data_IF_148716487768
#
_entry.id   IF_148716487768
#
_cell.length_a   1.000
_cell.length_b   1.000
_cell.length_c   1.000
_cell.angle_alpha   90.00
_cell.angle_beta   90.00
_cell.angle_gamma   90.00
#
_symmetry.space_group_name_H-M   'P 1'
#
loop_
_entity.id
_entity.type
_entity.pdbx_description
1 polymer ?
#
# COMPACT_ATOMS: atom_id res chain seq x y z
N UNK A 1 18.22 -2.57 -8.82
CA UNK A 1 16.67 -1.50 -7.94
C UNK A 1 15.91 -1.94 -7.38
N UNK A 2 16.04 -1.68 -6.68
CA UNK A 2 14.49 -2.18 -5.15
C UNK A 2 13.10 -1.88 -5.30
N UNK A 3 12.56 -2.88 -5.01
CA UNK A 3 10.78 -3.07 -5.04
C UNK A 3 10.39 -3.29 -3.95
N UNK A 4 9.35 -2.40 -3.46
CA UNK A 4 8.64 -2.75 -2.29
C UNK A 4 7.27 -3.38 -2.25
N UNK A 5 6.71 -4.09 -0.75
CA UNK A 5 5.47 -4.82 -1.07
C UNK A 5 4.95 -5.17 0.83
N UNK A 6 4.00 -3.83 0.77
CA UNK A 6 3.20 -3.70 1.86
C UNK A 6 2.37 -5.26 2.36
N UNK A 7 2.54 -6.00 3.82
CA UNK A 7 1.73 -6.84 4.38
C UNK A 7 1.69 -6.80 5.57
N UNK A 8 0.43 -6.63 5.78
CA UNK A 8 0.39 -7.22 7.77
C UNK A 8 0.89 -8.50 8.01
N UNK A 9 1.06 -9.73 7.48
CA UNK A 9 1.71 -10.93 7.48
C UNK A 9 2.84 -10.80 7.72
N UNK A 10 3.45 -11.35 9.25
CA UNK A 10 4.69 -11.11 9.60
C UNK A 10 5.63 -12.59 8.86
N UNK A 11 6.91 -12.38 8.55
CA UNK A 11 7.57 -13.46 7.80
C UNK A 11 7.46 -13.85 7.02
N UNK A 12 7.06 -13.67 5.60
CA UNK A 12 7.09 -14.09 4.35
C UNK A 12 8.42 -13.56 3.71
N UNK A 13 8.61 -15.15 3.40
CA UNK A 13 9.77 -15.83 2.81
C UNK A 13 9.90 -15.64 1.43
N UNK A 14 8.55 -16.37 0.82
CA UNK A 14 8.23 -15.99 -1.10
C UNK A 14 7.03 -15.04 -0.98
N UNK A 15 6.87 -14.03 -1.79
CA UNK A 15 5.50 -13.83 -2.03
C UNK A 15 5.01 -14.94 -3.59
N UNK A 16 3.72 -15.04 -3.20
CA UNK A 16 3.24 -15.56 -3.86
C UNK A 16 1.86 -14.87 -4.89
N UNK A 17 1.68 -14.72 -6.06
CA UNK A 17 0.89 -14.27 -6.81
C UNK A 17 -0.54 -14.92 -6.46
N UNK A 18 -1.93 -13.58 -6.03
CA UNK A 18 -3.06 -13.64 -5.21
C UNK A 18 -4.28 -12.98 -6.68
N UNK A 19 -5.57 -13.48 -7.04
CA UNK A 19 -6.25 -13.02 -7.50
C UNK A 19 -6.79 -11.92 -7.05
N UNK A 20 -6.35 -10.49 -7.55
CA UNK A 20 -6.69 -9.04 -7.18
C UNK A 20 -7.92 -8.85 -7.92
N UNK A 21 -8.25 -7.52 -7.50
CA UNK A 21 -9.07 -7.08 -8.45
C UNK A 21 -9.68 -6.67 -9.68
N UNK A 22 -8.09 -7.28 -10.83
CA UNK A 22 -8.23 -7.56 -11.76
C UNK A 22 -8.54 -8.73 -12.47
N UNK A 23 -9.10 -10.29 -11.13
CA UNK A 23 -9.23 -11.25 -11.99
C UNK A 23 -7.95 -12.21 -12.74
N UNK A 24 -6.70 -11.15 -12.24
CA UNK A 24 -5.19 -11.80 -12.78
C UNK A 24 -4.39 -12.16 -12.01
N UNK A 25 -4.13 -13.32 -11.15
CA UNK A 25 -2.96 -13.30 -10.07
C UNK A 25 -1.77 -12.68 -10.01
N UNK A 26 -1.78 -11.84 -9.80
CA UNK A 26 -0.64 -10.85 -9.56
C UNK A 26 -0.16 -10.92 -8.07
N UNK A 27 1.32 -9.81 -7.71
CA UNK A 27 2.06 -9.56 -6.74
C UNK A 27 2.20 -8.09 -7.23
N UNK A 28 1.47 -6.92 -6.44
CA UNK A 28 2.50 -5.58 -6.96
C UNK A 28 3.53 -5.44 -5.97
N UNK A 29 4.19 -4.16 -6.98
CA UNK A 29 5.03 -3.87 -5.42
C UNK A 29 4.99 -2.25 -6.32
N UNK A 30 6.07 -1.54 -5.54
CA UNK A 30 6.48 0.11 -5.84
C UNK A 30 8.01 0.17 -6.12
N UNK A 31 8.06 0.82 -6.99
CA UNK A 31 10.22 1.25 -6.82
C UNK A 31 10.33 2.50 -5.49
N UNK A 32 8.97 2.63 -5.05
CA UNK A 32 8.91 3.82 -3.95
C UNK A 32 8.49 3.09 -2.80
N UNK A 33 8.92 3.15 -1.90
CA UNK A 33 8.77 2.79 -0.06
C UNK A 33 7.71 2.82 0.37
N UNK A 34 7.21 4.34 0.33
CA UNK A 34 5.87 5.35 0.67
C UNK A 34 4.64 4.75 -0.24
N UNK A 35 4.93 4.61 -1.36
CA UNK A 35 3.57 4.30 -2.00
C UNK A 35 2.94 3.19 -1.59
N UNK A 36 3.58 1.94 -0.70
CA UNK A 36 3.39 0.73 -0.10
C UNK A 36 2.56 0.70 1.18
N UNK A 37 2.37 1.89 1.84
CA UNK A 37 2.41 2.02 3.22
C UNK A 37 0.86 1.92 2.87
N UNK A 38 -0.13 2.43 1.87
CA UNK A 38 -1.52 2.16 1.91
C UNK A 38 -2.16 0.97 1.76
N UNK A 39 -1.32 0.03 1.81
CA UNK A 39 -1.75 -1.04 1.65
C UNK A 39 -1.64 -1.78 2.69
N UNK A 40 -0.89 -1.17 3.83
CA UNK A 40 -1.25 -1.58 5.28
C UNK A 40 -2.68 -1.64 5.36
N UNK A 41 -3.21 -1.30 5.57
CA UNK A 41 -4.85 -0.83 5.44
C UNK A 41 -5.70 -1.34 4.53
N UNK A 42 -6.94 -1.70 4.96
CA UNK A 42 -8.03 -1.37 4.53
C UNK A 42 -9.40 -1.11 5.29
N UNK A 43 -9.10 -0.06 5.23
CA UNK A 43 -10.57 1.23 6.00
C UNK A 43 -11.70 0.30 6.41
N UNK A 44 -11.94 -0.33 5.24
CA UNK A 44 -13.70 -1.51 5.91
C UNK A 44 -13.23 -2.29 6.71
N UNK A 45 -12.53 -3.16 6.39
CA UNK A 45 -12.11 -4.19 6.86
C UNK A 45 -11.52 -3.68 8.32
N UNK A 46 -10.79 -2.53 8.42
CA UNK A 46 -10.64 -2.20 9.64
C UNK A 46 -11.83 -2.09 10.52
N UNK A 47 -13.01 -1.28 9.99
CA UNK A 47 -14.29 -0.68 11.03
C UNK A 47 -14.82 -1.77 11.19
N UNK A 48 -15.32 -3.22 10.16
CA UNK A 48 -15.87 -4.27 10.56
C UNK A 48 -15.32 -4.83 11.81
N UNK A 49 -14.08 -5.37 11.83
CA UNK A 49 -13.26 -5.72 13.08
C UNK A 49 -13.18 -4.76 14.35
N UNK A 50 -13.64 -3.72 13.70
CA UNK A 50 -13.31 -2.85 14.98
C UNK A 50 -14.72 -2.38 15.94
N UNK A 51 -15.45 -2.97 15.16
CA UNK A 51 -17.24 -2.74 15.29
C UNK A 51 -17.58 -3.82 15.48
N UNK A 52 -17.22 -4.85 14.95
CA UNK A 52 -18.14 -6.29 15.23
C UNK A 52 -19.05 -6.35 14.14
N UNK A 53 -18.88 -5.58 13.34
CA UNK A 53 -20.11 -5.68 12.34
C UNK A 53 -19.35 -6.44 11.01
N UNK A 54 -20.67 -7.43 10.87
CA UNK A 54 -20.58 -8.76 10.53
C UNK A 54 -20.07 -8.28 8.54
N UNK A 55 -19.17 -9.27 8.61
CA UNK A 55 -19.10 -9.05 6.61
C UNK A 55 -18.71 -10.41 6.20
N UNK A 56 -19.22 -10.71 5.18
CA UNK A 56 -19.37 -11.90 4.38
C UNK A 56 -19.29 -11.86 3.30
N UNK A 57 -17.87 -12.63 2.63
CA UNK A 57 -17.11 -13.01 1.42
C UNK A 57 -15.96 -12.10 1.19
N UNK A 58 -15.36 -11.97 0.31
CA UNK A 58 -13.81 -11.13 -0.04
C UNK A 58 -13.89 -9.88 0.55
N UNK A 59 -12.70 -9.59 1.36
CA UNK A 59 -12.48 -8.17 0.95
C UNK A 59 -11.75 -7.18 0.13
N UNK A 60 -12.45 -6.66 -0.70
CA UNK A 60 -11.95 -5.80 -1.69
C UNK A 60 -10.80 -4.80 -0.97
N UNK A 61 -9.93 -4.77 -1.34
CA UNK A 61 -8.92 -3.27 -1.18
C UNK A 61 -9.36 -2.63 -1.66
N UNK A 62 -9.88 -1.61 -0.66
CA UNK A 62 -10.10 0.24 -0.89
C UNK A 62 -9.25 0.87 -0.46
N UNK A 63 -8.83 2.01 -1.22
CA UNK A 63 -8.29 2.65 -0.78
C UNK A 63 -7.97 4.15 -1.99
N UNK A 64 -8.34 5.40 -0.80
CA UNK A 64 -8.37 6.88 -1.99
C UNK A 64 -7.31 7.06 -1.91
N UNK A 65 -6.31 7.18 -3.22
CA UNK A 65 -5.36 7.34 -3.11
C UNK A 65 -5.54 7.64 -4.92
N UNK A 66 -4.63 8.40 -5.11
CA UNK A 66 -3.55 9.36 -6.48
C UNK A 66 -2.42 9.24 -6.61
N UNK A 67 -1.74 10.35 -7.76
CA UNK A 67 -0.35 10.83 -7.98
C UNK A 67 -0.87 12.13 -8.22
N UNK A 68 0.34 12.81 -7.63
CA UNK A 68 0.23 14.55 -8.09
C UNK A 68 0.51 14.49 -9.82
N UNK A 69 0.56 15.45 -10.17
CA UNK A 69 1.83 15.63 -11.50
C UNK A 69 3.06 15.09 -11.44
N UNK A 70 3.72 15.24 -10.51
CA UNK A 70 5.12 15.21 -9.94
C UNK A 70 5.29 13.40 -9.62
N UNK A 71 4.25 12.58 -9.57
CA UNK A 71 4.10 11.06 -9.44
C UNK A 71 4.34 11.22 -7.88
N UNK A 72 3.86 11.88 -7.11
CA UNK A 72 4.06 12.02 -5.50
C UNK A 72 3.08 11.02 -5.18
N UNK A 73 2.96 10.58 -3.96
CA UNK A 73 1.76 9.66 -3.90
C UNK A 73 0.89 10.34 -3.23
N UNK A 74 -0.50 10.98 -3.37
CA UNK A 74 -1.62 11.97 -2.80
C UNK A 74 -2.11 11.28 -2.11
N UNK A 75 -2.88 11.43 -0.96
CA UNK A 75 -4.25 11.08 -0.31
C UNK A 75 -4.92 12.12 -0.16
N UNK A 76 -6.21 11.88 -0.57
CA UNK A 76 -7.76 12.56 0.08
C UNK A 76 -8.43 12.40 0.84
N UNK A 77 -8.73 13.25 2.09
CA UNK A 77 -9.45 12.76 3.03
C UNK A 77 -11.36 12.43 2.23
N UNK A 78 -12.09 12.07 2.40
CA UNK A 78 -13.53 12.04 1.48
C UNK A 78 -14.43 11.79 3.00
N UNK A 79 -13.76 12.46 4.42
CA UNK A 79 -14.48 12.88 5.24
C UNK A 79 -13.48 13.02 6.62
N UNK A 80 -13.90 13.90 7.59
CA UNK A 80 -12.93 14.10 8.36
C UNK A 80 -12.33 13.33 8.95
N UNK A 81 -10.78 12.94 9.20
CA UNK A 81 -9.74 12.31 9.80
C UNK A 81 -9.63 10.72 8.93
N UNK A 82 -10.45 10.68 7.91
CA UNK A 82 -10.11 9.27 7.16
C UNK A 82 -8.80 8.73 6.95
N UNK A 83 -7.79 9.57 6.75
CA UNK A 83 -6.53 8.71 6.64
C UNK A 83 -5.83 8.07 8.69
N UNK A 84 -6.42 9.11 9.18
CA UNK A 84 -6.41 8.80 10.68
C UNK A 84 -6.62 7.36 10.96
N UNK A 85 -8.09 7.45 10.54
CA UNK A 85 -9.10 6.05 11.24
C UNK A 85 -8.52 5.38 10.31
N UNK A 86 -8.34 5.15 9.02
CA UNK A 86 -7.84 3.85 8.15
C UNK A 86 -6.61 3.59 8.85
N UNK A 87 -5.77 4.26 9.02
CA UNK A 87 -4.06 3.96 9.70
C UNK A 87 -3.47 3.40 10.76
N UNK A 88 -4.58 4.42 11.93
CA UNK A 88 -3.63 4.40 13.12
C UNK A 88 -4.10 3.22 13.90
N UNK A 89 -3.02 2.77 14.67
CA UNK A 89 -2.63 1.74 15.63
C UNK A 89 -2.43 0.21 14.58
N UNK A 90 -2.54 0.36 13.14
CA UNK A 90 -2.15 -0.54 12.08
C UNK A 90 -1.05 -0.72 11.98
N UNK A 91 0.08 -1.85 12.45
CA UNK A 91 1.33 -2.24 12.28
C UNK A 91 1.32 -3.26 11.11
N UNK A 92 2.43 -3.68 10.42
CA UNK A 92 2.45 -4.56 9.41
C UNK A 92 3.96 -4.21 9.09
N UNK A 93 4.22 -4.85 7.42
CA UNK A 93 5.48 -4.82 7.45
C UNK A 93 5.90 -4.38 5.85
N UNK A 94 6.79 -3.85 5.62
CA UNK A 94 7.37 -3.57 4.42
C UNK A 94 8.45 -4.38 3.96
N UNK A 95 8.03 -5.65 2.66
CA UNK A 95 9.03 -6.16 2.36
C UNK A 95 9.64 -5.89 0.92
N UNK A 96 11.18 -5.84 1.06
CA UNK A 96 11.88 -5.15 -0.18
C UNK A 96 12.60 -6.47 -0.81
N UNK A 97 12.72 -6.17 -2.32
CA UNK A 97 13.49 -7.68 -3.08
C UNK A 97 14.50 -6.31 -3.76
N UNK A 98 15.81 -6.65 -3.83
CA UNK A 98 17.01 -6.40 -4.40
C UNK A 98 17.03 -7.02 -5.79
N UNK A 99 16.55 -6.47 -6.82
CA UNK A 99 16.39 -7.25 -8.54
C UNK A 99 17.76 -6.12 -9.01
N UNK A 100 18.48 -7.01 -9.37
CA UNK A 100 19.81 -7.61 -10.09
C UNK A 100 19.00 -7.58 -11.95
N UNK A 101 18.54 -8.08 -12.30
CA UNK A 101 17.66 -8.63 -13.38
C UNK A 101 16.22 -8.88 -13.56
N UNK A 102 15.76 -8.13 -14.19
CA UNK A 102 14.55 -7.74 -14.12
C UNK A 102 13.16 -8.06 -15.45
N UNK A 103 13.80 -8.22 -16.45
CA UNK A 103 13.02 -7.99 -17.38
C UNK A 103 12.26 -9.53 -17.82
N UNK A 104 12.66 -10.35 -16.89
CA UNK A 104 11.31 -11.11 -17.03
C UNK A 104 10.13 -12.03 -15.90
N UNK A 105 10.92 -11.35 -14.77
CA UNK A 105 9.83 -11.39 -13.42
C UNK A 105 9.18 -10.14 -13.59
N UNK A 106 8.94 -9.35 -14.15
CA UNK A 106 8.42 -7.81 -13.21
C UNK A 106 7.89 -7.28 -14.28
N UNK A 107 6.89 -6.68 -14.96
CA UNK A 107 6.14 -6.05 -15.54
C UNK A 107 6.10 -4.68 -15.04
N UNK A 108 6.30 -3.41 -15.29
CA UNK A 108 6.23 -2.03 -15.43
C UNK A 108 4.60 -1.49 -15.21
N UNK A 109 3.79 -1.06 -14.86
CA UNK A 109 2.50 -0.44 -14.79
C UNK A 109 2.76 0.78 -15.41
N UNK A 110 2.22 0.91 -17.10
CA UNK A 110 2.41 2.08 -17.44
C UNK A 110 1.70 3.48 -16.55
N UNK A 111 0.51 3.38 -16.32
CA UNK A 111 -0.77 4.31 -15.70
C UNK A 111 -0.19 4.56 -14.59
N UNK A 112 0.77 3.26 -13.62
CA UNK A 112 0.97 3.53 -11.94
C UNK A 112 2.19 4.03 -12.12
N UNK A 113 2.67 5.18 -11.34
CA UNK A 113 4.05 5.74 -11.31
C UNK A 113 4.63 4.58 -10.43
N UNK A 114 5.58 4.58 -10.85
CA UNK A 114 6.54 3.63 -9.65
C UNK A 114 6.25 1.83 -9.33
N UNK A 115 4.72 1.59 -10.49
CA UNK A 115 4.38 0.20 -9.90
C UNK A 115 4.68 -0.97 -11.04
N UNK A 116 5.09 -1.45 -10.31
CA UNK A 116 5.55 -2.90 -10.68
C UNK A 116 4.65 -4.12 -10.77
N UNK A 117 4.45 -5.02 -11.31
CA UNK A 117 3.54 -6.74 -10.77
C UNK A 117 4.64 -7.86 -11.44
N UNK A 118 4.86 -9.05 -10.38
CA UNK A 118 4.93 -10.05 -10.64
C UNK A 118 3.72 -11.34 -11.24
N UNK A 119 3.77 -11.90 -11.88
CA UNK A 119 3.07 -13.19 -12.23
C UNK A 119 3.51 -14.90 -11.77
N UNK A 120 4.90 -14.41 -11.35
CA UNK A 120 5.31 -15.39 -10.84
C UNK A 120 6.09 -15.32 -8.91
N UNK A 121 6.39 -16.24 -7.93
CA UNK A 121 6.84 -15.94 -7.27
C UNK A 121 8.03 -15.47 -6.90
N UNK A 122 7.78 -14.47 -5.75
CA UNK A 122 9.34 -13.73 -5.26
C UNK A 122 9.74 -14.02 -4.20
N UNK A 123 11.03 -14.19 -4.18
CA UNK A 123 11.84 -14.53 -2.75
C UNK A 123 11.93 -13.07 -2.20
N UNK A 124 11.37 -12.71 -0.81
CA UNK A 124 11.72 -11.28 -0.37
C UNK A 124 13.76 -11.64 -0.36
N UNK A 125 14.08 -10.39 0.05
CA UNK A 125 15.49 -10.09 0.30
C UNK A 125 15.45 -9.69 1.55
N UNK A 126 14.52 -8.65 2.56
CA UNK A 126 14.29 -8.71 4.03
C UNK A 126 12.68 -8.38 4.16
N UNK A 127 12.65 -7.76 5.37
CA UNK A 127 11.29 -6.42 5.75
C UNK A 127 11.60 -5.89 6.82
N UNK A 128 11.33 -4.73 6.74
CA UNK A 128 10.90 -3.93 7.67
C UNK A 128 9.23 -3.68 8.24
N UNK A 129 9.71 -3.72 10.06
CA UNK A 129 8.23 -3.39 10.84
C UNK A 129 7.68 -1.97 10.86
N UNK A 130 6.57 -1.87 10.62
CA UNK A 130 6.11 -1.05 10.75
C UNK A 130 5.00 -1.08 11.86
N UNK A 131 5.62 -0.25 13.06
CA UNK A 131 4.67 -0.34 14.09
C UNK A 131 3.34 0.58 14.23
N UNK A 132 3.11 1.63 13.31
CA UNK A 132 2.14 2.45 13.23
C UNK A 132 1.84 2.84 11.62
N UNK A 133 0.74 2.16 10.78
CA UNK A 133 0.90 2.99 9.20
C UNK A 133 0.74 4.59 9.33
N UNK A 134 -0.18 4.75 10.66
CA UNK A 134 -1.03 6.50 10.21
C UNK A 134 0.76 7.11 10.72
N UNK A 135 1.32 6.81 11.55
CA UNK A 135 2.68 7.74 12.04
C UNK A 135 3.84 7.41 10.71
N UNK A 136 3.79 6.49 10.02
CA UNK A 136 4.87 6.50 9.36
C UNK A 136 4.31 7.37 7.47
N UNK A 137 2.88 7.23 7.79
CA UNK A 137 2.53 7.79 6.29
C UNK A 137 2.77 9.59 6.65
N UNK A 138 2.73 9.87 8.10
CA UNK A 138 2.74 11.65 8.04
C UNK A 138 4.34 11.75 8.38
N UNK A 139 5.59 10.64 8.18
CA UNK A 139 6.85 11.16 8.70
C UNK A 139 6.69 11.05 7.05
N UNK A 140 6.00 10.56 6.16
CA UNK A 140 6.52 10.23 4.75
C UNK A 140 5.99 12.35 4.17
N UNK A 141 4.64 12.37 4.70
CA UNK A 141 4.01 14.03 4.63
C UNK A 141 5.07 14.65 4.86
N UNK A 142 5.64 14.75 6.14
CA UNK A 142 6.19 15.73 7.03
C UNK A 142 7.47 15.62 5.82
N UNK A 143 8.24 14.75 5.07
CA UNK A 143 9.60 14.87 4.72
C UNK A 143 9.27 14.70 3.06
N UNK A 144 7.73 15.09 2.39
CA UNK A 144 7.58 15.45 1.75
C UNK A 144 7.57 14.60 -0.12
N UNK A 145 7.68 13.32 0.85
CA UNK A 145 6.83 11.65 0.00
C UNK A 145 5.87 11.29 -0.62
N UNK A 146 4.77 11.84 0.81
CA UNK A 146 3.38 11.65 0.33
C UNK A 146 2.87 13.03 -0.05
N UNK A 147 2.04 13.16 -0.57
CA UNK A 147 0.86 14.56 -0.37
C UNK A 147 -0.43 14.17 0.46
N UNK A 148 -0.93 14.54 1.54
CA UNK A 148 -1.97 14.74 2.43
C UNK A 148 -3.17 16.19 2.11
N UNK A 149 -3.77 16.02 1.29
CA UNK A 149 -4.86 17.21 1.71
C UNK A 149 -6.24 16.49 2.53
N UNK A 150 -6.28 17.45 3.74
CA UNK A 150 -7.05 16.96 4.58
C UNK A 150 -8.86 17.43 4.18
N UNK A 151 -9.81 16.78 4.56
CA UNK A 151 -10.83 16.94 4.71
C UNK A 151 -11.68 18.44 4.48
N UNK A 152 -10.90 19.00 5.27
CA UNK A 152 -11.17 20.64 5.40
C UNK A 152 -11.01 21.73 4.35
N UNK A 153 -9.64 20.77 3.63
CA UNK A 153 -8.89 21.32 2.56
C UNK A 153 -10.21 21.76 1.61
N UNK A 154 -10.88 20.46 1.43
CA UNK A 154 -11.73 20.59 0.41
C UNK A 154 -12.91 21.18 -0.15
N UNK A 155 -12.94 21.90 0.90
CA UNK A 155 -14.31 22.50 0.72
C UNK A 155 -13.79 24.23 0.89
N UNK A 156 -13.29 24.34 0.25
CA UNK A 156 -12.22 25.54 -0.16
C UNK A 156 -12.82 26.27 -1.65
#
# INVERSE_FOLDING_TARGET
MILFHASQIPNIQELKPHISNHHIPLIYFSSKRENTLVYLSNAIEKYCKETGFEHHGRWHKWATYGFTKDKILHLQEYYPNATERTYQGVSGYIYYIHIVNCMDTFTKMAEIPDAYSSRTNVMVSGMEYIPDAYEEIMQAVDNGRIVLTRYADLSA
#
